data_IF_876856800300
#
_entry.id   IF_876856800300
#
_cell.length_a   1.000
_cell.length_b   1.000
_cell.length_c   1.000
_cell.angle_alpha   90.00
_cell.angle_beta   90.00
_cell.angle_gamma   90.00
#
_symmetry.space_group_name_H-M   'P 1'
#
loop_
_entity.id
_entity.type
_entity.pdbx_description
1 polymer ?
#
# COMPACT_ATOMS: atom_id res chain seq x y z
N UNK A 1 18.75 -6.11 -1.42
CA UNK A 1 18.76 -5.92 0.71
C UNK A 1 17.72 -6.37 1.30
N UNK A 2 18.07 -7.10 2.34
CA UNK A 2 17.83 -7.26 3.10
C UNK A 2 17.85 -7.25 4.52
N UNK A 3 16.79 -6.29 5.01
CA UNK A 3 16.48 -5.59 5.92
C UNK A 3 15.39 -5.18 6.68
N UNK A 4 14.84 -5.05 7.84
CA UNK A 4 14.01 -4.41 8.81
C UNK A 4 13.68 -2.84 7.47
N UNK A 5 12.28 -3.08 7.22
CA UNK A 5 11.66 -2.02 7.06
C UNK A 5 11.97 -0.64 7.36
N UNK A 6 12.18 -0.49 8.79
CA UNK A 6 12.28 0.50 9.60
C UNK A 6 13.68 1.08 8.97
N UNK A 7 14.19 0.47 8.87
CA UNK A 7 16.01 1.09 8.36
C UNK A 7 16.28 1.33 7.00
N UNK A 8 15.40 1.29 6.05
CA UNK A 8 15.46 1.44 4.87
C UNK A 8 15.72 3.08 4.03
N UNK A 9 15.17 3.74 5.25
CA UNK A 9 16.02 5.43 4.90
C UNK A 9 17.46 5.16 4.65
N UNK A 10 18.29 4.67 5.88
CA UNK A 10 19.79 4.04 5.64
C UNK A 10 20.46 3.79 4.29
N UNK A 11 19.71 3.26 3.47
CA UNK A 11 20.38 2.42 2.01
C UNK A 11 19.96 3.55 1.06
N UNK A 12 18.72 4.34 0.45
CA UNK A 12 18.29 5.15 0.11
C UNK A 12 18.62 7.06 0.17
N UNK A 13 18.87 7.43 -0.84
CA UNK A 13 18.47 8.76 -0.99
C UNK A 13 17.60 8.99 -1.30
N UNK A 14 17.86 10.77 -1.28
CA UNK A 14 16.49 11.76 -1.59
C UNK A 14 16.30 11.08 -3.22
N UNK A 15 15.46 11.09 -3.74
CA UNK A 15 14.58 10.92 -4.92
C UNK A 15 15.33 9.68 -5.78
N UNK A 16 15.79 8.70 -5.00
CA UNK A 16 16.54 7.69 -5.43
C UNK A 16 15.43 6.87 -5.77
N UNK A 17 14.35 6.38 -5.19
CA UNK A 17 13.38 5.35 -5.66
C UNK A 17 12.17 5.84 -6.39
N UNK A 18 11.61 5.23 -7.62
CA UNK A 18 10.42 6.00 -8.15
C UNK A 18 9.15 4.90 -8.12
N UNK A 19 9.53 4.17 -7.39
CA UNK A 19 8.20 2.70 -7.33
C UNK A 19 8.49 2.30 -6.30
N UNK A 20 7.69 1.87 -5.11
CA UNK A 20 7.47 0.74 -4.52
C UNK A 20 6.55 0.05 -4.46
N UNK A 21 6.24 -1.56 -4.24
CA UNK A 21 5.68 -2.28 -4.46
C UNK A 21 5.62 -2.72 -3.24
N UNK A 22 4.09 -2.67 -2.75
CA UNK A 22 3.54 -3.71 -1.52
C UNK A 22 2.74 -4.80 -1.24
N UNK A 23 3.39 -6.05 -1.49
CA UNK A 23 2.16 -7.19 -1.66
C UNK A 23 1.83 -7.93 -0.34
N UNK A 24 1.09 -8.38 -0.13
CA UNK A 24 0.59 -9.48 0.80
C UNK A 24 1.04 -8.97 1.87
N UNK A 25 1.25 -7.30 2.42
CA UNK A 25 1.69 -7.08 4.34
C UNK A 25 0.88 -7.83 5.15
N UNK A 26 1.16 -7.80 6.32
CA UNK A 26 0.59 -7.99 7.41
C UNK A 26 -0.69 -6.83 7.45
N UNK A 27 -1.86 -7.13 7.13
CA UNK A 27 -2.97 -6.18 7.44
C UNK A 27 -2.94 -5.14 9.11
N UNK A 28 -2.12 -5.57 9.52
CA UNK A 28 -1.74 -5.43 11.55
C UNK A 28 -3.76 -4.63 12.15
N UNK A 29 -4.71 -6.15 12.09
CA UNK A 29 -6.08 -5.57 12.05
C UNK A 29 -6.28 -4.88 13.20
N UNK A 30 -5.41 -5.26 14.67
CA UNK A 30 -5.77 -4.74 15.72
C UNK A 30 -5.54 -3.45 16.15
N UNK A 31 -6.04 -2.45 16.55
CA UNK A 31 -6.08 -0.71 16.65
C UNK A 31 -4.72 -0.21 16.96
N UNK A 32 -4.32 -1.02 18.09
CA UNK A 32 -3.15 -0.97 18.67
C UNK A 32 -2.16 -1.17 17.30
N UNK A 33 -2.12 -1.73 16.50
CA UNK A 33 -1.07 -2.15 15.47
C UNK A 33 -0.85 -0.91 14.24
N UNK A 34 -2.03 -0.18 14.15
CA UNK A 34 -2.32 0.25 12.96
C UNK A 34 -1.10 1.26 12.39
N UNK A 35 0.53 1.56 13.40
CA UNK A 35 1.27 2.30 13.14
C UNK A 35 2.30 1.41 12.30
N UNK A 36 1.90 -0.20 12.38
CA UNK A 36 3.04 -0.83 12.26
C UNK A 36 2.86 -1.22 10.89
N UNK A 37 1.42 -0.38 10.15
CA UNK A 37 0.53 -0.86 8.36
C UNK A 37 1.66 -0.27 7.64
N UNK A 38 2.13 -0.80 6.68
CA UNK A 38 2.88 -0.53 5.26
C UNK A 38 2.72 0.83 4.67
N UNK A 39 1.26 0.60 4.69
CA UNK A 39 0.83 2.12 4.02
C UNK A 39 0.10 3.08 5.00
N UNK A 40 0.17 3.00 6.22
CA UNK A 40 0.27 3.91 7.31
C UNK A 40 1.15 5.26 7.08
N UNK A 41 0.79 6.35 7.81
CA UNK A 41 1.35 7.53 7.71
C UNK A 41 2.75 7.96 8.04
N UNK A 42 2.82 6.84 9.20
CA UNK A 42 4.79 6.43 9.98
C UNK A 42 5.25 6.28 8.35
N UNK A 43 4.90 4.61 8.10
CA UNK A 43 5.86 4.42 7.11
C UNK A 43 5.49 5.63 5.78
N UNK A 44 4.39 5.90 5.54
CA UNK A 44 4.43 6.91 3.96
C UNK A 44 5.51 8.33 4.40
N UNK A 45 5.29 8.23 5.41
CA UNK A 45 6.28 9.72 5.70
C UNK A 45 7.79 9.16 5.76
N UNK A 46 8.13 8.30 6.20
CA UNK A 46 9.19 7.80 5.90
C UNK A 46 9.84 7.39 4.60
N UNK A 47 8.50 6.98 3.87
CA UNK A 47 9.08 6.69 1.88
C UNK A 47 9.30 7.98 1.33
N UNK A 48 8.26 8.59 1.54
CA UNK A 48 8.60 10.52 1.39
C UNK A 48 10.12 10.79 1.00
N UNK A 49 10.49 10.69 1.95
CA UNK A 49 12.03 11.24 2.05
C UNK A 49 13.16 10.68 1.12
N UNK A 50 13.11 9.29 0.61
CA UNK A 50 13.43 8.83 -0.91
C UNK A 50 13.05 8.51 -1.71
N UNK A 51 11.40 8.85 -2.27
CA UNK A 51 10.94 8.64 -3.00
C UNK A 51 11.06 9.71 -4.00
N UNK A 52 10.97 9.74 -5.15
CA UNK A 52 10.97 10.50 -6.37
C UNK A 52 10.04 11.54 -6.42
N UNK A 53 9.58 13.07 -7.04
CA UNK A 53 8.80 13.84 -6.83
C UNK A 53 7.44 13.42 -7.75
N UNK A 54 6.98 12.09 -8.58
CA UNK A 54 6.38 11.66 -9.17
C UNK A 54 5.73 10.04 -8.84
N UNK A 55 6.73 9.70 -7.66
CA UNK A 55 7.00 8.57 -7.17
C UNK A 55 5.59 8.11 -6.56
N UNK A 56 5.42 6.65 -6.82
CA UNK A 56 4.12 5.96 -6.47
C UNK A 56 4.10 4.80 -5.64
N UNK A 57 3.04 4.59 -5.06
CA UNK A 57 3.45 3.41 -3.90
C UNK A 57 2.55 2.32 -4.66
N UNK A 58 2.35 1.21 -4.91
CA UNK A 58 1.66 0.07 -5.35
C UNK A 58 1.56 -0.58 -4.26
N UNK A 59 -0.08 -1.05 -3.66
CA UNK A 59 -0.20 -1.95 -2.55
C UNK A 59 -1.26 -2.99 -3.44
N UNK A 60 -0.92 -4.24 -3.40
CA UNK A 60 -1.45 -5.49 -3.44
C UNK A 60 -1.74 -6.26 -2.26
N UNK A 61 -3.32 -6.76 -1.92
CA UNK A 61 -3.33 -7.60 -1.11
C UNK A 61 -4.96 -8.05 -1.21
N UNK A 62 -5.05 -8.90 -0.59
CA UNK A 62 -6.45 -9.72 -0.01
C UNK A 62 -7.04 -8.93 1.50
N UNK A 63 -6.82 -8.34 1.51
CA UNK A 63 -7.63 -7.45 3.00
C UNK A 63 -7.96 -6.53 2.49
N UNK A 64 -9.23 -6.66 2.39
CA UNK A 64 -10.50 -5.10 2.06
C UNK A 64 -10.16 -4.79 3.32
N UNK A 65 -9.86 -4.58 4.35
CA UNK A 65 -9.86 -3.72 5.66
C UNK A 65 -8.27 -2.81 5.13
N UNK A 66 -7.19 -3.45 4.67
CA UNK A 66 -6.16 -2.81 4.34
C UNK A 66 -5.95 -1.67 3.30
N UNK A 67 -6.97 -2.68 2.23
CA UNK A 67 -7.41 -1.49 0.92
C UNK A 67 -8.57 -0.25 1.36
N UNK A 68 -9.67 -0.85 2.29
CA UNK A 68 -9.96 0.61 2.43
C UNK A 68 -9.81 1.53 3.55
N UNK A 69 -8.84 1.07 4.51
CA UNK A 69 -8.02 2.04 5.29
C UNK A 69 -6.45 2.57 4.40
N UNK A 70 -5.88 2.51 3.52
CA UNK A 70 -5.32 2.85 2.64
C UNK A 70 -6.22 3.93 1.86
N UNK A 71 -6.75 3.61 1.56
CA UNK A 71 -7.89 4.99 0.78
C UNK A 71 -8.18 5.98 1.53
N UNK A 72 -8.63 5.55 2.52
CA UNK A 72 -8.70 6.75 4.07
C UNK A 72 -7.41 7.67 4.08
N UNK A 73 -6.47 6.70 3.99
CA UNK A 73 -4.97 7.46 4.03
C UNK A 73 -4.65 8.50 2.67
N UNK A 74 -5.34 8.08 1.77
CA UNK A 74 -4.91 8.93 0.40
C UNK A 74 -5.84 9.98 0.19
N UNK A 75 -7.36 9.72 0.76
CA UNK A 75 -8.02 10.93 0.98
C UNK A 75 -7.55 11.86 2.15
N UNK A 76 -7.03 11.47 3.49
CA UNK A 76 -7.35 12.25 4.50
C UNK A 76 -5.57 13.41 3.94
N UNK A 77 -5.02 12.80 3.29
CA UNK A 77 -3.95 13.73 3.03
C UNK A 77 -4.01 14.38 1.65
N UNK A 78 -4.75 14.16 0.78
CA UNK A 78 -5.16 15.00 -0.17
C UNK A 78 -4.10 14.01 -1.32
N UNK A 79 -3.84 12.68 -1.45
CA UNK A 79 -3.01 12.24 -2.37
C UNK A 79 -3.64 11.91 -3.69
N UNK A 80 -2.46 11.64 -4.81
CA UNK A 80 -3.51 11.45 -6.28
C UNK A 80 -3.74 10.03 -5.97
N UNK A 81 -5.08 9.48 -5.96
CA UNK A 81 -5.02 7.61 -5.83
C UNK A 81 -4.87 7.87 -7.73
N UNK A 82 -4.50 6.81 -8.01
CA UNK A 82 -3.99 6.30 -9.75
C UNK A 82 -4.71 5.68 -10.23
N UNK A 83 -4.90 4.02 -9.79
CA UNK A 83 -5.53 3.11 -9.35
C UNK A 83 -6.24 2.59 -8.21
N UNK A 84 -7.54 1.93 -8.33
CA UNK A 84 -8.27 1.92 -7.18
C UNK A 84 -9.36 0.27 -8.27
N UNK A 85 -8.91 -0.41 -7.31
CA UNK A 85 -9.55 -1.82 -8.27
C UNK A 85 -9.79 -3.08 -6.90
N UNK A 86 -11.04 -3.35 -6.20
CA UNK A 86 -11.07 -4.08 -5.19
C UNK A 86 -11.03 -5.67 -5.71
N UNK A 87 -11.06 -5.98 -7.00
CA UNK A 87 -10.86 -7.54 -7.58
C UNK A 87 -10.19 -7.85 -9.03
N UNK A 88 -9.15 -7.66 -8.74
CA UNK A 88 -8.29 -7.39 -9.87
C UNK A 88 -8.50 -8.22 -11.20
N UNK A 89 -8.39 -9.65 -10.37
CA UNK A 89 -8.73 -10.86 -11.55
C UNK A 89 -10.67 -10.63 -11.65
N UNK A 90 -11.33 -9.98 -11.90
CA UNK A 90 -12.55 -10.00 -12.25
C UNK A 90 -12.73 -8.97 -13.33
N UNK A 91 -11.66 -7.93 -13.28
CA UNK A 91 -11.72 -6.93 -13.66
C UNK A 91 -10.44 -6.43 -14.17
N UNK A 92 -9.82 -6.92 -15.20
CA UNK A 92 -7.96 -7.59 -15.50
C UNK A 92 -7.78 -6.23 -16.40
N UNK A 93 -8.60 -5.50 -17.43
CA UNK A 93 -8.84 -4.96 -18.02
C UNK A 93 -8.57 -3.44 -17.59
N UNK A 94 -8.74 -3.54 -16.19
CA UNK A 94 -9.02 -1.85 -15.47
C UNK A 94 -7.72 -1.67 -14.61
N UNK A 95 -6.82 -2.85 -15.05
CA UNK A 95 -5.15 -2.72 -13.87
C UNK A 95 -4.34 -2.69 -15.30
N UNK A 96 -3.02 -1.90 -14.76
CA UNK A 96 -1.92 -2.39 -15.75
C UNK A 96 -1.42 -3.85 -15.35
N UNK A 97 -1.34 -4.15 -17.34
CA UNK A 97 -0.44 -5.96 -17.03
C UNK A 97 0.65 -6.54 -15.54
N UNK A 98 1.15 -5.74 -15.48
CA UNK A 98 1.92 -6.24 -14.37
C UNK A 98 1.89 -6.55 -13.51
N UNK A 99 0.30 -6.01 -13.09
CA UNK A 99 -0.44 -6.37 -11.52
C UNK A 99 -1.09 -7.52 -11.74
N UNK A 100 -1.32 -8.24 -13.36
CA UNK A 100 -1.82 -9.65 -12.95
C UNK A 100 -0.92 -10.82 -13.63
N UNK A 101 0.31 -10.45 -13.87
CA UNK A 101 0.99 -10.70 -15.10
C UNK A 101 2.30 -11.55 -13.91
N UNK A 102 2.62 -11.40 -12.63
CA UNK A 102 3.26 -11.85 -11.40
C UNK A 102 2.38 -12.34 -10.36
N UNK A 103 2.15 -13.75 -10.59
CA UNK A 103 1.23 -13.85 -9.03
C UNK A 103 2.48 -14.51 -8.17
N UNK A 104 2.20 -14.51 -6.77
CA UNK A 104 2.88 -14.89 -5.69
C UNK A 104 2.21 -16.32 -5.97
N UNK A 105 3.38 -16.81 -5.08
CA UNK A 105 2.86 -18.23 -3.93
C UNK A 105 1.62 -18.25 -3.38
N UNK A 106 1.32 -16.88 -2.25
CA UNK A 106 0.49 -16.01 -1.76
C UNK A 106 -0.97 -15.80 -2.39
N UNK A 107 -0.77 -15.35 -3.75
CA UNK A 107 -1.90 -14.92 -4.85
C UNK A 107 -2.49 -16.20 -5.69
N UNK A 108 -1.83 -17.03 -5.28
CA UNK A 108 -2.30 -18.14 -6.09
C UNK A 108 -3.17 -19.20 -5.48
N UNK A 109 -2.92 -18.96 -4.09
CA UNK A 109 -3.47 -19.61 -2.87
C UNK A 109 -4.86 -18.65 -3.05
N UNK A 110 -4.76 -17.33 -2.46
CA UNK A 110 -6.07 -16.72 -2.33
C UNK A 110 -7.17 -17.08 -3.23
N UNK A 111 -6.50 -16.97 -4.77
CA UNK A 111 -7.23 -17.55 -5.90
C UNK A 111 -7.75 -18.88 -5.52
N UNK A 112 -7.39 -19.86 -4.98
CA UNK A 112 -7.79 -21.14 -5.11
C UNK A 112 -8.71 -20.83 -4.11
N UNK A 113 -8.83 -20.25 -3.03
CA UNK A 113 -10.09 -20.16 -1.80
C UNK A 113 -10.83 -18.87 -2.29
N UNK A 114 -10.73 -18.65 -3.17
CA UNK A 114 -11.97 -17.57 -4.03
C UNK A 114 -11.71 -16.03 -3.28
N UNK A 115 -10.63 -15.82 -2.78
CA UNK A 115 -10.61 -14.00 -2.08
C UNK A 115 -10.11 -13.51 -3.27
N UNK A 116 -10.81 -12.19 -3.10
CA UNK A 116 -10.79 -10.87 -4.04
C UNK A 116 -9.15 -10.70 -3.66
N UNK A 117 -8.87 -10.12 -4.72
CA UNK A 117 -7.12 -9.47 -4.70
C UNK A 117 -7.55 -8.25 -5.10
N UNK A 118 -7.05 -7.25 -4.34
CA UNK A 118 -7.24 -5.53 -4.55
C UNK A 118 -5.87 -5.25 -4.48
N UNK A 119 -5.98 -4.20 -5.73
CA UNK A 119 -5.04 -3.34 -5.56
C UNK A 119 -5.10 -1.66 -5.68
N UNK A 120 -4.10 -0.98 -4.96
CA UNK A 120 -4.44 0.24 -5.08
C UNK A 120 -2.90 1.27 -5.55
N UNK A 121 -2.72 2.15 -6.28
CA UNK A 121 -1.48 2.49 -6.85
C UNK A 121 -2.01 4.31 -6.88
N UNK A 122 -1.02 4.83 -5.88
CA UNK A 122 -0.88 6.63 -5.51
C UNK A 122 0.26 6.88 -5.56
N UNK A 123 0.20 8.36 -5.59
CA UNK A 123 1.55 9.42 -5.64
C UNK A 123 1.49 9.35 -4.25
N UNK A 124 3.17 9.85 -3.57
CA UNK A 124 3.29 10.15 -2.35
C UNK A 124 3.84 11.57 -2.81
N UNK A 125 3.83 12.76 -1.65
CA UNK A 125 4.24 13.72 -1.27
C UNK A 125 5.34 14.12 -1.00
N UNK A 126 6.37 14.64 -1.59
CA UNK A 126 8.07 14.02 -0.86
C UNK A 126 7.82 15.30 0.22
N UNK A 127 9.05 14.90 0.85
CA UNK A 127 9.14 15.25 2.46
C UNK A 127 7.79 16.01 3.17
N UNK A 128 7.17 15.24 3.35
CA UNK A 128 5.47 15.40 4.20
C UNK A 128 5.61 14.35 5.54
N UNK A 129 4.98 15.48 5.76
CA UNK A 129 4.62 14.39 7.43
C UNK A 129 3.14 13.62 6.90
N UNK A 130 2.92 12.64 7.30
CA UNK A 130 1.28 12.32 6.92
C UNK A 130 0.64 12.42 7.75
N UNK A 131 -0.43 12.18 7.86
CA UNK A 131 -1.78 12.17 8.94
C UNK A 131 -2.88 10.61 9.07
N UNK A 132 -3.18 10.37 9.97
CA UNK A 132 -3.64 9.30 10.29
C UNK A 132 -5.10 9.33 9.69
N UNK A 133 -5.87 8.89 9.21
CA UNK A 133 -7.01 8.84 9.15
C UNK A 133 -8.08 8.21 10.47
N UNK A 134 -9.30 8.33 10.52
CA UNK A 134 -10.25 7.99 11.81
C UNK A 134 -10.83 6.78 11.15
N UNK A 135 -10.70 5.91 11.32
CA UNK A 135 -11.08 4.94 10.32
C UNK A 135 -12.16 4.09 11.24
N UNK A 136 -13.37 4.04 10.68
CA UNK A 136 -14.36 3.65 11.90
C UNK A 136 -14.20 1.99 11.65
N UNK A 137 -14.11 1.46 10.98
CA UNK A 137 -13.89 0.13 10.25
C UNK A 137 -12.89 -0.34 11.93
N UNK A 138 -11.69 0.68 12.37
CA UNK A 138 -10.69 -0.21 13.19
C UNK A 138 -11.38 -0.14 15.01
N UNK A 139 -12.73 0.37 15.27
CA UNK A 139 -13.13 0.49 15.82
C UNK A 139 -14.33 -0.86 16.44
N UNK A 140 -14.38 -1.74 15.09
CA UNK A 140 -15.01 -2.79 15.09
C UNK A 140 -14.34 -3.99 15.42
N UNK A 141 -12.81 -3.66 15.50
CA UNK A 141 -11.68 -4.81 15.84
C UNK A 141 -11.75 -5.59 17.32
#
# INVERSE_FOLDING_TARGET
>A
IRTRIEFINSFFAKDEIDEIWITFPDPQLKKNRVKKRLTGAEFLTMYSKFLSPEGTVNLKTDSQHLHLYTREVIKVNELRELVANNNIYATTSEVPSEVTALKTTYEARYLAEGKPITYLKFQLKQDFTYLSPDFAADDEL
#
